data_IF_978532972462
#
_entry.id   IF_978532972462
#
_cell.length_a   1.000
_cell.length_b   1.000
_cell.length_c   1.000
_cell.angle_alpha   90.00
_cell.angle_beta   90.00
_cell.angle_gamma   90.00
#
_symmetry.space_group_name_H-M   'P 1'
#
loop_
_entity.id
_entity.type
_entity.pdbx_description
1 polymer ?
#
# COMPACT_ATOMS: atom_id res chain seq x y z
N UNK A 1 6.18 -27.12 27.61
CA UNK A 1 4.36 -27.09 27.16
C UNK A 1 3.96 -28.73 26.60
N UNK A 2 3.90 -29.64 26.59
CA UNK A 2 3.28 -30.89 26.65
C UNK A 2 2.68 -30.72 24.65
N UNK A 3 3.46 -31.71 24.32
CA UNK A 3 2.66 -30.85 22.83
C UNK A 3 1.62 -32.36 22.65
N UNK A 4 1.86 -33.11 23.53
CA UNK A 4 0.49 -34.34 23.40
C UNK A 4 -1.01 -33.07 23.90
N UNK A 5 -0.99 -32.13 24.70
CA UNK A 5 -1.63 -31.41 25.62
C UNK A 5 -2.27 -30.41 24.37
N UNK A 6 -0.94 -29.55 23.90
CA UNK A 6 -1.25 -28.92 22.50
C UNK A 6 -1.99 -29.26 21.72
N UNK A 7 -1.87 -30.69 21.20
CA UNK A 7 -2.45 -31.18 19.71
C UNK A 7 -3.80 -31.51 20.15
N UNK A 8 -4.02 -31.66 21.47
CA UNK A 8 -5.46 -31.92 21.96
C UNK A 8 -6.49 -30.51 22.22
N UNK A 9 -5.98 -29.52 22.42
CA UNK A 9 -6.16 -28.42 22.70
C UNK A 9 -6.47 -27.77 20.84
N UNK A 10 -5.70 -28.11 19.89
CA UNK A 10 -5.88 -27.45 18.58
C UNK A 10 -7.37 -28.24 18.08
N UNK A 11 -7.30 -29.38 18.65
CA UNK A 11 -8.16 -30.60 18.15
C UNK A 11 -9.98 -29.88 18.68
N UNK A 12 -10.25 -29.54 19.62
CA UNK A 12 -11.42 -29.33 20.39
C UNK A 12 -11.58 -27.80 20.98
N UNK A 13 -10.56 -26.79 20.18
CA UNK A 13 -10.88 -25.29 20.31
C UNK A 13 -11.38 -24.88 19.00
N UNK A 14 -11.96 -23.44 19.60
CA UNK A 14 -12.24 -22.67 18.11
C UNK A 14 -11.21 -22.20 17.68
N UNK A 15 -9.66 -22.57 17.65
CA UNK A 15 -8.65 -21.54 17.10
C UNK A 15 -8.28 -21.80 16.24
N UNK A 16 -8.06 -23.24 15.50
CA UNK A 16 -8.49 -23.99 13.91
C UNK A 16 -9.07 -22.86 13.17
N UNK A 17 -10.89 -22.32 13.84
CA UNK A 17 -11.72 -21.85 12.82
C UNK A 17 -11.42 -20.79 12.69
N UNK A 18 -10.73 -20.18 13.67
CA UNK A 18 -10.29 -18.68 13.96
C UNK A 18 -9.51 -18.05 13.16
N UNK A 19 -8.46 -18.97 12.89
CA UNK A 19 -7.29 -18.99 11.54
C UNK A 19 -8.11 -19.32 10.23
N UNK A 20 -9.03 -20.23 10.28
CA UNK A 20 -9.02 -20.46 8.78
C UNK A 20 -10.39 -19.24 8.16
N UNK A 21 -11.22 -19.00 9.26
CA UNK A 21 -11.88 -17.63 9.20
C UNK A 21 -10.58 -16.26 8.16
N UNK A 22 -9.73 -15.92 9.16
CA UNK A 22 -8.56 -15.06 9.18
C UNK A 22 -8.23 -15.24 7.53
N UNK A 23 -8.17 -16.48 7.25
CA UNK A 23 -7.20 -16.93 5.78
C UNK A 23 -7.93 -16.57 4.81
N UNK A 24 -9.12 -17.25 5.24
CA UNK A 24 -10.06 -17.31 3.51
C UNK A 24 -10.73 -15.55 3.77
N UNK A 25 -10.91 -14.85 5.23
CA UNK A 25 -11.34 -13.68 4.73
C UNK A 25 -10.24 -12.91 4.16
N UNK A 26 -9.08 -12.72 4.34
CA UNK A 26 -7.64 -12.18 4.02
C UNK A 26 -7.78 -12.29 2.32
N UNK A 27 -7.66 -13.70 2.26
CA UNK A 27 -7.83 -14.02 0.65
C UNK A 27 -9.11 -13.99 -0.11
N UNK A 28 -10.59 -13.72 0.46
CA UNK A 28 -11.48 -13.36 -0.25
C UNK A 28 -11.66 -11.67 -0.44
N UNK A 29 -10.69 -10.72 0.52
CA UNK A 29 -10.60 -9.41 0.55
C UNK A 29 -9.44 -8.91 -0.91
N UNK A 30 -7.98 -9.80 -0.73
CA UNK A 30 -7.73 -9.91 -1.66
C UNK A 30 -7.78 -10.07 -3.38
N UNK A 31 -8.77 -11.56 -3.06
CA UNK A 31 -9.38 -11.72 -4.73
C UNK A 31 -10.54 -10.90 -5.02
N UNK A 32 -11.13 -10.46 -4.44
CA UNK A 32 -12.74 -10.54 -4.77
C UNK A 32 -13.23 -9.14 -4.70
N UNK A 33 -12.76 -7.87 -3.48
CA UNK A 33 -13.23 -7.23 -3.04
C UNK A 33 -11.93 -6.53 -4.16
N UNK A 34 -10.82 -6.04 -3.36
CA UNK A 34 -9.63 -4.91 -3.85
C UNK A 34 -9.44 -5.54 -5.16
N UNK A 35 -10.14 -4.62 -5.67
CA UNK A 35 -9.88 -4.45 -7.80
C UNK A 35 -8.20 -4.20 -8.06
N UNK A 36 -7.75 -3.48 -6.99
CA UNK A 36 -6.16 -3.62 -7.41
C UNK A 36 -5.55 -4.33 -7.91
N UNK A 37 -5.69 -5.09 -7.77
CA UNK A 37 -5.03 -6.80 -8.20
C UNK A 37 -4.79 -6.33 -9.72
N UNK A 38 -5.63 -6.57 -10.21
CA UNK A 38 -5.45 -6.13 -12.00
C UNK A 38 -5.29 -4.51 -12.56
N UNK A 39 -4.61 -4.27 -11.64
CA UNK A 39 -4.18 -2.59 -12.15
C UNK A 39 -2.54 -2.48 -12.52
N UNK A 40 -2.48 -3.77 -13.05
CA UNK A 40 -1.04 -3.77 -13.14
C UNK A 40 0.28 -3.77 -11.75
N UNK A 41 1.55 -2.69 -12.10
CA UNK A 41 3.09 -2.96 -10.87
C UNK A 41 1.91 -2.45 -9.21
N UNK A 42 0.97 -2.19 -9.34
CA UNK A 42 0.58 -1.78 -8.25
C UNK A 42 -0.24 -2.81 -7.54
N UNK A 43 -0.09 -4.00 -8.31
CA UNK A 43 -0.94 -5.28 -7.39
C UNK A 43 0.03 -5.99 -5.99
N UNK A 44 -0.53 -6.10 -5.36
CA UNK A 44 0.00 -6.66 -4.30
C UNK A 44 1.01 -7.77 -4.31
N UNK A 45 1.05 -8.40 -5.39
CA UNK A 45 2.16 -9.33 -5.68
C UNK A 45 3.07 -8.58 -6.36
N UNK A 46 3.48 -7.71 -6.66
CA UNK A 46 4.72 -6.73 -8.04
C UNK A 46 5.67 -6.64 -6.86
N UNK A 47 6.57 -6.70 -5.85
CA UNK A 47 7.55 -6.87 -4.85
C UNK A 47 7.36 -7.52 -3.93
N UNK A 48 8.29 -7.56 -2.78
CA UNK A 48 8.29 -8.44 -1.55
C UNK A 48 7.68 -7.47 -0.50
N UNK A 49 7.75 -6.32 -0.75
CA UNK A 49 7.45 -4.97 0.32
C UNK A 49 6.00 -4.95 -0.17
N UNK A 50 5.68 -4.72 -1.15
CA UNK A 50 4.36 -4.55 -1.55
C UNK A 50 3.62 -5.40 -0.98
N UNK A 51 3.83 -6.44 -1.31
CA UNK A 51 3.11 -7.79 -0.80
C UNK A 51 3.08 -7.49 1.20
N UNK A 52 4.08 -6.99 1.81
CA UNK A 52 4.03 -7.33 3.23
C UNK A 52 3.19 -6.10 3.62
N UNK A 53 2.87 -4.90 2.85
CA UNK A 53 2.07 -3.91 2.94
C UNK A 53 0.63 -3.88 2.90
N UNK A 54 0.12 -4.74 1.72
CA UNK A 54 -1.12 -4.95 1.24
C UNK A 54 -1.46 -5.84 2.13
N UNK A 55 -0.58 -7.18 2.54
CA UNK A 55 -0.85 -8.12 3.83
C UNK A 55 -1.26 -6.90 5.06
N UNK A 56 -0.53 -6.16 5.28
CA UNK A 56 -0.55 -5.51 7.13
C UNK A 56 -1.91 -4.89 6.59
N UNK A 57 -2.20 -3.84 5.48
CA UNK A 57 -3.32 -3.36 5.12
C UNK A 57 -4.21 -4.07 5.90
N UNK A 58 -5.06 -4.86 5.32
CA UNK A 58 -5.67 -5.74 5.61
C UNK A 58 -5.98 -6.29 6.82
N UNK A 59 -5.15 -5.54 7.63
CA UNK A 59 -5.28 -6.06 9.60
C UNK A 59 -6.41 -4.95 9.84
N UNK A 60 -6.98 -4.08 8.75
CA UNK A 60 -7.93 -2.79 9.41
C UNK A 60 -9.23 -3.35 9.64
N UNK A 61 -9.48 -5.12 8.78
CA UNK A 61 -10.71 -5.73 9.13
C UNK A 61 -10.45 -7.30 9.92
N UNK A 62 -8.78 -7.47 9.72
CA UNK A 62 -8.79 -8.57 9.94
C UNK A 62 -8.27 -8.79 11.66
N UNK A 63 -7.26 -7.83 12.20
CA UNK A 63 -7.64 -7.40 13.78
C UNK A 63 -8.74 -7.17 14.20
N UNK A 64 -10.10 -6.67 13.99
CA UNK A 64 -11.07 -6.32 14.79
C UNK A 64 -11.67 -7.66 15.01
N UNK A 65 -11.61 -8.61 13.37
CA UNK A 65 -12.46 -10.33 13.88
C UNK A 65 -11.67 -11.19 14.67
N UNK A 66 -10.33 -10.79 14.32
CA UNK A 66 -9.21 -11.48 15.26
C UNK A 66 -9.61 -10.88 17.06
N UNK A 67 -9.90 -9.69 17.29
CA UNK A 67 -10.10 -9.40 18.62
C UNK A 67 -12.00 -10.09 19.25
N UNK A 68 -12.55 -9.80 18.33
CA UNK A 68 -13.60 -10.71 18.40
C UNK A 68 -13.90 -11.94 18.75
N UNK A 69 -12.79 -13.12 17.78
CA UNK A 69 -13.16 -14.01 17.76
C UNK A 69 -12.35 -14.35 19.31
N UNK A 70 -11.38 -13.99 19.42
CA UNK A 70 -10.31 -14.27 21.11
C UNK A 70 -11.28 -13.96 21.90
N UNK A 71 -12.40 -12.95 22.19
CA UNK A 71 -13.37 -12.67 22.96
C UNK A 71 -14.07 -13.69 23.16
N UNK A 72 -14.50 -14.44 21.91
CA UNK A 72 -15.72 -15.77 21.72
C UNK A 72 -14.66 -17.05 22.71
N UNK A 73 -13.61 -17.01 22.36
CA UNK A 73 -12.47 -17.91 23.13
C UNK A 73 -12.49 -17.68 24.63
N UNK A 74 -12.36 -16.32 25.25
CA UNK A 74 -11.99 -16.14 26.23
C UNK A 74 -13.59 -16.45 27.30
N UNK A 75 -15.23 -16.14 26.70
CA UNK A 75 -16.02 -16.57 26.93
C UNK A 75 -16.75 -18.37 27.44
N UNK A 76 -15.56 -18.77 26.77
CA UNK A 76 -16.16 -19.91 26.96
C UNK A 76 -16.10 -21.11 28.07
N UNK A 77 -15.25 -20.93 28.66
CA UNK A 77 -15.32 -21.37 29.99
C UNK A 77 -16.54 -20.96 31.12
N UNK A 78 -17.16 -19.89 30.92
CA UNK A 78 -18.17 -18.83 31.13
C UNK A 78 -19.44 -19.71 30.96
N UNK A 79 -19.52 -19.79 29.37
CA UNK A 79 -20.47 -20.72 28.72
C UNK A 79 -21.00 -22.36 29.02
N UNK A 80 -19.62 -22.94 28.88
CA UNK A 80 -19.61 -24.80 29.70
C UNK A 80 -20.01 -24.42 30.99
N UNK A 81 -20.00 -23.25 31.86
CA UNK A 81 -20.44 -23.82 33.68
C UNK A 81 -19.42 -24.29 34.25
N UNK A 82 -18.03 -24.20 33.77
CA UNK A 82 -17.23 -25.13 34.90
C UNK A 82 -15.85 -24.41 34.83
N UNK A 83 -16.42 -22.94 35.14
CA UNK A 83 -15.50 -21.77 35.94
C UNK A 83 -15.15 -22.89 37.34
N UNK A 84 -15.93 -23.19 38.19
CA UNK A 84 -16.32 -23.79 39.47
C UNK A 84 -15.44 -25.25 39.53
N UNK A 85 -15.09 -25.55 38.56
CA UNK A 85 -14.27 -26.82 38.64
C UNK A 85 -13.05 -26.65 38.42
N UNK A 86 -13.05 -25.80 37.90
CA UNK A 86 -11.56 -25.39 37.10
C UNK A 86 -11.17 -24.82 38.64
N UNK A 87 -11.45 -23.82 39.48
CA UNK A 87 -10.97 -23.16 40.48
C UNK A 87 -10.52 -24.63 41.81
N UNK A 88 -11.41 -25.60 41.47
CA UNK A 88 -10.41 -26.64 42.32
C UNK A 88 -9.42 -27.47 41.88
N UNK A 89 -9.08 -27.04 40.77
CA UNK A 89 -7.43 -27.98 40.29
C UNK A 89 -6.51 -27.33 40.93
N UNK A 90 -5.30 -28.37 41.12
CA UNK A 90 -4.34 -27.85 41.48
C UNK A 90 -3.28 -26.81 40.38
N UNK A 91 -3.58 -26.90 39.62
CA UNK A 91 -3.24 -26.56 38.51
C UNK A 91 -2.82 -24.71 38.34
N UNK A 92 -1.77 -23.61 38.49
CA UNK A 92 -1.86 -22.83 38.41
C UNK A 92 -2.43 -22.22 36.97
N UNK A 93 -3.67 -20.89 37.65
CA UNK A 93 -4.31 -19.99 36.58
C UNK A 93 -3.24 -20.26 34.95
N UNK A 94 -2.30 -19.64 35.49
CA UNK A 94 -1.16 -18.77 34.19
C UNK A 94 -0.86 -20.37 33.28
N UNK A 95 -0.92 -21.42 33.53
CA UNK A 95 -0.63 -22.65 32.58
C UNK A 95 -2.34 -23.01 31.94
N UNK A 96 -2.84 -22.47 31.99
CA UNK A 96 -4.23 -22.85 31.13
C UNK A 96 -4.38 -21.30 30.48
N UNK A 97 -4.30 -20.30 31.00
CA UNK A 97 -3.92 -19.29 29.92
C UNK A 97 -3.41 -19.45 28.91
N UNK A 98 -1.62 -19.82 29.70
CA UNK A 98 -0.50 -19.77 27.84
C UNK A 98 -1.08 -20.36 27.33
N UNK A 99 -1.97 -22.06 27.59
CA UNK A 99 -2.16 -23.24 26.45
C UNK A 99 -3.30 -22.65 25.64
N UNK A 100 -4.21 -21.84 26.41
CA UNK A 100 -5.22 -21.12 25.60
C UNK A 100 -4.87 -20.24 24.43
N UNK A 101 -3.61 -19.06 24.81
CA UNK A 101 -2.90 -17.94 24.41
C UNK A 101 -2.29 -18.73 23.41
N UNK A 102 -1.64 -19.61 23.38
CA UNK A 102 -0.28 -20.36 22.74
C UNK A 102 -0.95 -20.85 21.72
N UNK A 103 -2.44 -21.71 21.65
CA UNK A 103 -3.18 -22.48 20.71
C UNK A 103 -4.06 -21.43 19.79
N UNK A 104 -4.16 -20.34 20.13
CA UNK A 104 -4.69 -19.39 19.33
C UNK A 104 -3.32 -18.74 18.50
N UNK A 105 -2.53 -18.26 19.37
CA UNK A 105 -1.37 -17.36 18.53
C UNK A 105 -0.35 -18.28 17.56
N UNK A 106 -0.53 -19.68 17.87
CA UNK A 106 0.27 -20.36 16.84
C UNK A 106 -0.88 -20.27 15.51
N UNK A 107 -2.13 -20.92 15.79
CA UNK A 107 -3.15 -20.81 14.80
C UNK A 107 -3.03 -19.27 13.71
N UNK A 108 -3.25 -18.15 14.69
CA UNK A 108 -3.16 -16.73 13.70
C UNK A 108 -2.14 -16.44 13.27
N UNK A 109 -1.04 -16.77 13.73
CA UNK A 109 0.41 -16.89 13.19
C UNK A 109 0.54 -17.69 11.97
N UNK A 110 -0.11 -18.91 11.68
CA UNK A 110 0.08 -20.01 11.03
C UNK A 110 -0.84 -19.13 9.94
N UNK A 111 -1.82 -19.15 10.06
CA UNK A 111 -3.17 -18.48 9.22
C UNK A 111 -2.39 -17.15 8.51
N UNK A 112 -1.40 -16.30 8.97
CA UNK A 112 -0.82 -15.09 8.54
C UNK A 112 0.42 -15.53 7.53
N UNK A 113 1.08 -16.69 8.39
CA UNK A 113 2.17 -17.00 7.30
C UNK A 113 1.51 -17.93 5.97
N UNK A 114 0.68 -18.17 6.26
CA UNK A 114 0.34 -19.11 5.10
C UNK A 114 -0.40 -17.99 4.34
N UNK A 115 -1.12 -17.10 4.24
CA UNK A 115 -1.41 -15.48 3.72
C UNK A 115 0.01 -15.41 2.95
N UNK A 116 0.88 -14.81 3.67
CA UNK A 116 2.39 -14.36 2.89
C UNK A 116 3.01 -15.79 2.24
N UNK A 117 2.80 -16.67 2.30
CA UNK A 117 3.75 -17.64 1.81
C UNK A 117 2.64 -17.75 0.49
N UNK A 118 1.19 -17.43 0.54
CA UNK A 118 0.11 -17.45 -0.88
C UNK A 118 0.88 -16.54 -1.72
N UNK A 119 1.07 -15.54 -1.22
CA UNK A 119 1.73 -14.09 -1.78
C UNK A 119 3.16 -14.28 -2.60
N UNK A 120 3.95 -14.85 -1.43
CA UNK A 120 5.43 -14.93 -1.87
C UNK A 120 5.66 -15.60 -3.05
N UNK A 121 4.82 -17.16 -3.30
CA UNK A 121 4.80 -17.82 -4.21
C UNK A 121 4.44 -16.83 -6.01
N UNK A 122 3.70 -15.64 -5.45
CA UNK A 122 3.06 -15.14 -6.64
C UNK A 122 3.57 -13.66 -6.87
N UNK A 123 4.89 -13.52 -6.26
CA UNK A 123 5.86 -12.46 -5.84
C UNK A 123 7.00 -12.80 -6.67
N UNK A 124 7.34 -14.40 -6.65
CA UNK A 124 8.84 -14.76 -7.59
C UNK A 124 8.79 -14.41 -8.56
N UNK A 125 7.78 -14.73 -9.49
CA UNK A 125 7.91 -14.25 -10.97
C UNK A 125 7.98 -12.89 -11.75
N UNK A 126 7.62 -11.97 -10.94
CA UNK A 126 7.71 -10.59 -11.07
C UNK A 126 8.81 -10.03 -10.69
N UNK A 127 9.18 -10.30 -9.17
CA UNK A 127 10.81 -9.63 -9.57
C UNK A 127 11.73 -10.58 -9.12
N UNK A 128 13.12 -9.98 -9.73
CA UNK A 128 14.28 -10.59 -9.82
C UNK A 128 14.93 -9.70 -8.38
N UNK A 129 14.45 -8.31 -7.89
CA UNK A 129 15.11 -8.04 -6.22
C UNK A 129 14.55 -8.43 -5.25
N UNK A 130 15.25 -9.61 -4.86
CA UNK A 130 14.83 -10.00 -3.45
C UNK A 130 15.95 -9.83 -2.11
N UNK A 131 14.99 -9.19 -0.96
CA UNK A 131 15.75 -8.74 -0.09
C UNK A 131 14.69 -9.32 1.06
N UNK A 132 15.74 -8.56 2.54
CA UNK A 132 14.50 -9.36 3.89
C UNK A 132 14.00 -8.28 4.51
N UNK A 133 13.73 -7.00 3.46
CA UNK A 133 12.90 -5.88 4.35
C UNK A 133 11.15 -6.36 4.66
N UNK A 134 10.64 -7.17 4.00
CA UNK A 134 9.72 -7.36 4.37
C UNK A 134 9.32 -8.56 4.67
N UNK A 135 10.77 -8.69 5.67
CA UNK A 135 10.01 -10.13 7.03
C UNK A 135 9.87 -9.18 8.02
N UNK A 136 10.27 -8.09 9.09
CA UNK A 136 9.86 -7.34 10.01
C UNK A 136 8.56 -6.82 9.82
N UNK A 137 7.76 -6.51 8.51
CA UNK A 137 6.14 -5.71 8.39
C UNK A 137 5.83 -6.97 8.67
N UNK A 138 6.12 -8.24 8.32
CA UNK A 138 5.18 -9.32 8.40
C UNK A 138 4.93 -10.48 9.41
N UNK A 139 6.28 -10.12 10.34
CA UNK A 139 6.31 -10.11 11.45
C UNK A 139 5.14 -9.47 12.51
N UNK A 140 5.20 -8.39 12.67
CA UNK A 140 4.25 -7.20 13.17
C UNK A 140 2.89 -7.18 12.67
N UNK A 141 2.39 -7.87 11.57
CA UNK A 141 1.41 -8.40 11.10
C UNK A 141 1.37 -9.75 11.89
N UNK A 142 1.92 -10.35 12.07
CA UNK A 142 1.16 -11.59 12.88
C UNK A 142 1.35 -11.30 14.31
N UNK A 143 2.30 -10.94 14.91
CA UNK A 143 2.06 -10.06 16.17
C UNK A 143 0.98 -9.61 16.69
N UNK A 144 0.37 -8.54 15.49
CA UNK A 144 -0.76 -7.76 15.61
C UNK A 144 -2.00 -8.64 16.04
N UNK A 145 -2.49 -10.07 14.97
CA UNK A 145 -3.59 -10.63 15.01
C UNK A 145 -3.90 -11.36 16.20
N UNK A 146 -2.12 -11.58 16.77
CA UNK A 146 -1.72 -12.69 18.14
C UNK A 146 -2.67 -11.49 19.68
N UNK A 147 -2.00 -10.69 19.74
CA UNK A 147 -2.16 -9.47 20.59
C UNK A 147 -3.56 -9.03 20.51
N UNK A 148 -4.43 -8.94 19.17
CA UNK A 148 -5.83 -8.40 19.38
C UNK A 148 -6.39 -9.65 19.85
N UNK A 149 -6.28 -11.04 19.16
CA UNK A 149 -6.85 -12.30 19.59
C UNK A 149 -6.40 -12.54 21.54
N UNK A 150 -5.37 -12.45 21.91
CA UNK A 150 -4.85 -12.42 23.14
C UNK A 150 -5.49 -11.14 24.30
N UNK A 151 -5.13 -10.09 23.45
CA UNK A 151 -6.50 -8.89 24.36
C UNK A 151 -8.15 -9.42 24.42
N UNK A 152 -8.49 -9.78 22.93
CA UNK A 152 -9.94 -10.42 22.85
C UNK A 152 -10.43 -11.45 24.11
N UNK A 153 -9.40 -12.10 24.30
CA UNK A 153 -9.43 -13.21 24.98
C UNK A 153 -10.00 -12.64 26.71
N UNK A 154 -8.91 -12.11 26.95
CA UNK A 154 -8.49 -11.34 28.35
C UNK A 154 -9.62 -10.70 29.07
N UNK A 155 -10.31 -9.80 28.00
CA UNK A 155 -11.37 -8.97 27.73
C UNK A 155 -12.71 -9.82 28.14
N UNK A 156 -12.94 -10.41 27.36
CA UNK A 156 -13.91 -11.57 27.36
C UNK A 156 -14.16 -12.66 28.48
N UNK A 157 -13.31 -12.80 29.31
CA UNK A 157 -13.37 -13.71 30.42
C UNK A 157 -13.36 -12.39 31.31
N UNK A 158 -12.74 -11.36 31.58
CA UNK A 158 -13.51 -10.46 32.78
C UNK A 158 -14.52 -9.60 32.42
N UNK A 159 -15.69 -9.56 31.38
CA UNK A 159 -16.55 -8.98 31.02
C UNK A 159 -17.43 -10.17 30.35
N UNK A 160 -17.86 -11.11 31.13
CA UNK A 160 -18.39 -12.10 30.66
C UNK A 160 -20.18 -11.90 29.94
N UNK A 161 -19.89 -11.66 28.73
CA UNK A 161 -21.29 -11.27 27.95
C UNK A 161 -21.17 -11.91 27.12
N UNK A 162 -22.87 -12.13 26.43
CA UNK A 162 -22.74 -12.19 25.38
C UNK A 162 -22.73 -11.37 24.14
N UNK A 163 -22.98 -9.98 24.58
CA UNK A 163 -22.43 -9.14 23.76
C UNK A 163 -20.77 -8.76 23.53
N UNK A 164 -20.40 -9.04 24.34
CA UNK A 164 -18.70 -8.59 24.29
C UNK A 164 -17.62 -9.07 22.94
N UNK A 165 -17.99 -9.97 22.71
CA UNK A 165 -17.02 -10.29 21.34
C UNK A 165 -17.90 -9.29 20.01
N UNK A 166 -19.12 -9.07 19.85
CA UNK A 166 -19.45 -7.99 18.82
C UNK A 166 -19.58 -6.77 19.18
N UNK A 167 -19.56 -6.49 20.61
CA UNK A 167 -18.26 -4.86 20.91
C UNK A 167 -17.06 -5.11 21.08
N UNK A 168 -16.83 -6.06 20.78
CA UNK A 168 -15.36 -5.63 21.25
C UNK A 168 -14.51 -5.71 19.57
N UNK A 169 -15.20 -6.31 18.63
CA UNK A 169 -14.99 -6.65 17.72
C UNK A 169 -15.51 -5.38 16.67
N UNK A 170 -16.24 -4.72 16.96
CA UNK A 170 -17.06 -3.25 16.67
C UNK A 170 -16.20 -1.99 17.08
N UNK A 171 -15.78 -2.20 18.26
CA UNK A 171 -14.74 -1.38 19.37
C UNK A 171 -13.59 -1.13 18.43
N UNK A 172 -13.48 -2.19 18.53
CA UNK A 172 -11.67 -2.50 17.44
C UNK A 172 -11.64 -2.25 16.29
N UNK A 173 -12.67 -2.20 15.36
CA UNK A 173 -12.94 -1.47 13.87
C UNK A 173 -12.74 -0.26 13.59
N UNK A 174 -13.72 0.27 14.81
CA UNK A 174 -14.05 1.52 15.11
C UNK A 174 -12.83 2.68 15.00
N UNK A 175 -12.16 1.71 16.12
CA UNK A 175 -10.39 2.68 16.75
C UNK A 175 -9.54 2.10 14.92
N UNK A 176 -9.81 1.31 14.74
CA UNK A 176 -8.09 1.72 13.32
C UNK A 176 -9.49 2.06 12.62
N UNK A 177 -10.43 2.26 12.08
CA UNK A 177 -11.46 3.22 11.35
C UNK A 177 -10.88 4.87 11.55
N UNK A 178 -11.03 4.93 12.50
CA UNK A 178 -10.53 6.38 13.46
C UNK A 178 -8.96 6.71 13.38
N UNK A 179 -8.24 5.92 13.52
CA UNK A 179 -7.24 6.08 13.09
C UNK A 179 -6.73 5.93 11.41
N UNK A 180 -7.33 5.84 10.95
CA UNK A 180 -7.08 5.80 9.35
C UNK A 180 -7.57 6.86 8.92
N UNK A 181 -8.86 7.71 9.27
CA UNK A 181 -9.65 8.90 8.64
C UNK A 181 -8.66 9.95 9.05
N UNK A 182 -7.74 10.53 8.91
CA UNK A 182 -7.36 11.98 8.95
C UNK A 182 -8.47 12.71 8.92
N UNK A 183 -9.23 12.89 10.26
CA UNK A 183 -10.47 14.11 10.21
C UNK A 183 -9.70 15.68 10.05
N UNK A 184 -9.39 16.03 9.00
CA UNK A 184 -8.64 17.26 9.14
C UNK A 184 -7.56 17.17 8.19
N UNK A 185 -6.85 18.62 8.07
CA UNK A 185 -5.78 19.01 7.60
C UNK A 185 -4.44 18.02 8.28
N UNK A 186 -4.83 18.01 9.77
CA UNK A 186 -3.32 18.43 10.66
C UNK A 186 -3.22 16.01 10.60
N UNK A 187 -2.10 15.55 10.38
CA UNK A 187 -1.97 14.14 10.80
C UNK A 187 -1.83 13.73 12.05
N UNK A 188 -2.68 12.92 12.15
CA UNK A 188 -3.36 12.22 13.28
C UNK A 188 -1.81 11.82 14.47
N UNK A 189 -1.49 12.09 15.26
CA UNK A 189 -0.13 11.67 16.16
C UNK A 189 -0.34 10.27 16.38
N UNK A 190 -1.56 9.42 16.73
CA UNK A 190 -1.71 8.69 17.29
C UNK A 190 -2.09 7.49 15.84
N UNK A 191 -2.06 7.88 15.12
CA UNK A 191 -2.59 7.16 13.80
C UNK A 191 -1.62 5.72 14.00
N UNK A 192 0.21 5.71 14.18
CA UNK A 192 0.26 4.89 13.97
C UNK A 192 0.84 3.62 14.80
N UNK A 193 -0.37 3.74 15.93
CA UNK A 193 -0.21 2.70 16.48
C UNK A 193 -1.59 2.03 16.02
N UNK A 194 -2.20 1.99 15.42
CA UNK A 194 -3.24 1.22 14.23
C UNK A 194 -2.23 0.30 14.04
N UNK A 195 -2.84 -1.67 14.39
CA UNK A 195 -2.03 -2.01 13.59
C UNK A 195 -2.17 -2.56 12.30
N UNK A 196 -2.64 -2.13 11.55
CA UNK A 196 -3.26 -1.34 9.92
C UNK A 196 -2.38 -0.68 9.53
N UNK A 197 -1.81 -0.40 8.47
CA UNK A 197 -0.93 0.17 7.65
C UNK A 197 -2.09 0.70 6.35
N UNK A 198 -1.54 1.76 6.19
CA UNK A 198 -2.08 2.62 4.76
C UNK A 198 -2.10 1.64 3.56
N UNK A 199 -2.90 1.46 2.46
CA UNK A 199 -2.68 1.14 1.27
C UNK A 199 -1.27 1.45 0.85
N UNK A 200 0.03 1.36 0.49
CA UNK A 200 1.21 2.16 -0.36
C UNK A 200 1.10 1.26 -1.42
N UNK A 201 0.34 2.24 -2.65
CA UNK A 201 0.39 2.28 -4.33
C UNK A 201 1.71 1.86 -4.57
N UNK A 202 2.87 2.56 -4.02
CA UNK A 202 4.03 2.87 -4.83
C UNK A 202 5.24 1.79 -3.84
N UNK A 203 5.34 1.02 -5.07
CA UNK A 203 6.40 -0.06 -5.13
C UNK A 203 7.62 0.29 -4.41
N UNK A 204 8.22 1.58 -3.98
CA UNK A 204 9.50 1.70 -3.77
C UNK A 204 9.56 2.47 -2.00
N UNK A 205 8.25 2.11 -1.62
CA UNK A 205 8.36 2.69 -0.39
C UNK A 205 8.03 1.57 0.95
N UNK A 206 8.67 1.90 2.04
CA UNK A 206 9.07 0.74 2.93
C UNK A 206 8.85 1.16 4.24
N UNK A 207 8.33 0.47 5.38
CA UNK A 207 8.62 1.57 6.70
C UNK A 207 9.53 1.68 7.34
N UNK A 208 9.72 2.65 8.43
CA UNK A 208 10.73 3.30 9.16
C UNK A 208 11.08 1.85 10.10
N UNK A 209 12.35 2.18 10.79
CA UNK A 209 12.49 0.83 11.73
C UNK A 209 11.82 1.58 12.72
N UNK A 210 11.42 2.50 13.41
CA UNK A 210 11.11 3.50 14.44
C UNK A 210 9.57 2.79 14.92
N UNK A 211 8.92 2.48 13.12
CA UNK A 211 7.51 2.25 13.29
C UNK A 211 7.46 0.52 13.43
N UNK A 212 8.43 -0.40 13.37
CA UNK A 212 8.70 -1.90 13.84
C UNK A 212 8.67 -1.75 14.90
N UNK A 213 9.73 -1.33 16.13
CA UNK A 213 9.87 -1.01 16.98
C UNK A 213 8.98 -0.52 17.85
N UNK A 214 8.56 0.79 17.90
CA UNK A 214 7.39 1.19 18.84
C UNK A 214 6.08 0.63 18.30
N UNK A 215 5.84 -0.35 17.18
CA UNK A 215 4.12 -1.03 16.87
C UNK A 215 4.52 -2.26 17.74
N UNK A 216 5.61 -3.08 17.64
CA UNK A 216 6.13 -4.06 18.76
C UNK A 216 5.92 -4.35 19.98
N UNK A 217 6.22 -3.18 20.62
CA UNK A 217 6.48 -2.50 21.65
C UNK A 217 4.91 -2.58 22.17
N UNK A 218 4.02 -1.79 21.66
CA UNK A 218 2.49 -1.66 21.97
C UNK A 218 1.55 -2.94 21.74
N UNK A 219 1.88 -3.69 21.06
CA UNK A 219 1.33 -4.90 20.41
C UNK A 219 1.81 -5.86 21.86
N UNK A 220 3.03 -6.05 21.88
CA UNK A 220 3.35 -6.79 22.72
C UNK A 220 3.08 -6.12 24.63
N UNK A 221 2.80 -4.93 24.89
CA UNK A 221 1.70 -4.24 25.94
C UNK A 221 0.05 -5.13 25.42
N UNK A 222 -0.28 -5.12 24.34
CA UNK A 222 -1.86 -5.23 24.76
C UNK A 222 -2.08 -6.92 24.72
N UNK A 223 -0.32 -8.15 23.93
CA UNK A 223 -0.61 -9.24 24.59
C UNK A 223 -0.50 -9.38 25.88
N UNK A 224 0.38 -8.83 26.47
CA UNK A 224 0.86 -8.99 28.31
C UNK A 224 -0.56 -8.67 28.76
N UNK A 225 -1.23 -7.47 28.74
CA UNK A 225 -2.85 -6.91 28.98
C UNK A 225 -3.55 -8.05 28.98
N UNK A 226 -3.69 -8.76 27.50
CA UNK A 226 -4.98 -9.36 27.51
C UNK A 226 -4.16 -10.84 28.09
N UNK A 227 -3.10 -11.17 28.68
CA UNK A 227 -3.08 -12.92 29.09
C UNK A 227 -3.34 -12.43 30.94
N UNK A 228 -3.06 -11.11 31.04
CA UNK A 228 -2.41 -10.44 32.34
C UNK A 228 -4.42 -10.99 33.11
N UNK A 229 -5.02 -10.12 31.88
CA UNK A 229 -6.79 -10.55 32.79
C UNK A 229 -7.20 -12.08 32.32
N UNK A 230 -6.66 -12.95 31.55
CA UNK A 230 -7.04 -14.31 31.59
C UNK A 230 -6.68 -14.86 33.29
N UNK A 231 -5.64 -14.43 33.99
CA UNK A 231 -5.43 -15.10 34.77
C UNK A 231 -5.80 -13.92 36.26
N UNK A 232 -6.65 -12.79 36.05
CA UNK A 232 -6.36 -12.41 37.06
C UNK A 232 -8.32 -12.61 37.61
N UNK A 233 -8.20 -12.82 38.83
CA UNK A 233 -8.90 -13.12 39.51
C UNK A 233 -10.00 -11.90 40.48
N UNK A 234 -9.39 -11.03 40.67
CA UNK A 234 -10.11 -9.87 41.51
C UNK A 234 -10.23 -8.79 40.21
N UNK A 235 -11.22 -7.54 40.84
CA UNK A 235 -11.49 -6.90 40.51
C UNK A 235 -9.90 -5.71 40.36
N UNK A 236 -9.17 -6.15 41.14
CA UNK A 236 -7.48 -5.31 41.56
C UNK A 236 -6.79 -5.46 40.54
N UNK A 237 -6.83 -6.99 40.55
CA UNK A 237 -5.69 -7.52 39.81
C UNK A 237 -6.24 -7.20 38.03
N UNK A 238 -7.79 -7.07 37.65
CA UNK A 238 -7.84 -6.62 36.20
C UNK A 238 -8.02 -5.27 36.47
N UNK A 239 -7.56 -4.67 36.97
CA UNK A 239 -7.30 -2.91 36.97
C UNK A 239 -5.72 -2.80 36.69
N UNK A 240 -4.86 -3.43 37.06
CA UNK A 240 -3.62 -3.77 37.53
C UNK A 240 -3.00 -4.55 35.99
N UNK A 241 -3.99 -5.55 35.60
CA UNK A 241 -3.75 -6.03 34.32
C UNK A 241 -3.68 -5.08 33.15
N UNK A 242 -4.46 -3.80 33.48
CA UNK A 242 -4.02 -2.67 32.28
C UNK A 242 -2.79 -1.83 32.29
N UNK A 243 -1.90 -2.12 32.86
CA UNK A 243 -0.87 -1.75 33.13
C UNK A 243 0.65 -1.63 31.77
N UNK A 244 0.39 -3.18 31.50
CA UNK A 244 1.26 -3.22 30.29
C UNK A 244 0.59 -2.62 29.23
N UNK A 245 -0.77 -2.79 28.56
CA UNK A 245 -1.28 -1.54 27.48
C UNK A 245 -0.54 -0.20 27.92
N UNK A 246 -0.57 0.23 28.95
CA UNK A 246 -0.68 1.93 29.38
C UNK A 246 1.21 1.98 29.00
N UNK A 247 1.60 1.38 29.55
CA UNK A 247 3.22 1.82 29.57
C UNK A 247 3.71 0.91 28.25
N UNK A 248 3.32 0.22 27.42
CA UNK A 248 3.34 0.17 25.95
C UNK A 248 2.70 0.76 25.34
N UNK A 249 1.63 1.67 25.46
CA UNK A 249 1.40 2.69 24.68
C UNK A 249 2.66 3.65 24.66
N UNK A 250 2.92 4.83 25.95
CA UNK A 250 3.76 5.63 25.92
C UNK A 250 4.97 5.25 25.58
N UNK A 251 5.56 3.91 25.79
CA UNK A 251 6.90 4.05 25.14
C UNK A 251 6.63 3.57 23.66
N UNK A 252 5.56 3.14 23.29
CA UNK A 252 5.35 3.46 21.59
C UNK A 252 5.25 4.78 20.98
N UNK A 253 4.64 5.53 21.77
CA UNK A 253 4.53 7.15 21.73
C UNK A 253 5.57 7.69 21.33
N UNK A 254 6.41 7.45 22.13
CA UNK A 254 8.02 8.06 22.36
C UNK A 254 8.92 7.87 21.38
N UNK A 255 8.78 6.59 20.92
CA UNK A 255 9.70 5.59 19.47
C UNK A 255 8.92 6.34 18.32
N UNK A 256 8.15 6.29 18.36
CA UNK A 256 6.98 6.28 16.75
C UNK A 256 7.33 7.30 16.37
N UNK A 257 7.36 7.55 14.78
CA UNK A 257 7.26 9.14 14.58
C UNK A 257 6.43 10.16 15.13
N UNK A 258 6.66 11.50 15.36
CA UNK A 258 5.64 12.67 15.70
C UNK A 258 4.71 12.85 14.50
N UNK A 259 5.68 12.64 13.43
CA UNK A 259 4.51 13.31 11.96
C UNK A 259 4.48 11.84 11.03
N UNK A 260 3.22 11.09 10.95
CA UNK A 260 3.15 9.72 10.55
C UNK A 260 3.37 9.82 8.77
N UNK A 261 3.55 11.30 8.32
CA UNK A 261 4.20 10.84 7.08
C UNK A 261 5.81 10.54 6.93
N UNK A 262 6.90 10.38 8.26
CA UNK A 262 7.49 9.53 8.37
C UNK A 262 7.68 8.31 8.43
N UNK A 263 6.33 7.32 8.31
CA UNK A 263 6.27 6.00 8.52
C UNK A 263 6.79 5.15 7.51
N UNK A 264 6.58 6.10 6.44
CA UNK A 264 6.79 5.43 4.82
C UNK A 264 8.34 6.39 4.43
N UNK A 265 9.28 5.03 4.23
CA UNK A 265 10.68 6.03 3.55
C UNK A 265 11.11 4.88 2.48
N UNK A 266 11.77 5.68 1.88
CA UNK A 266 11.84 5.34 0.47
C UNK A 266 12.80 4.28 0.55
N UNK A 267 13.24 3.17 -0.02
CA UNK A 267 13.44 1.81 0.39
C UNK A 267 14.35 2.11 -0.99
N UNK A 268 15.95 2.62 -0.49
CA UNK A 268 16.99 3.67 -1.37
C UNK A 268 17.38 1.71 -2.03
N UNK A 269 17.62 1.01 -1.60
CA UNK A 269 17.81 -0.18 -2.34
C UNK A 269 17.51 -0.91 -3.48
N UNK A 270 15.75 -0.47 -3.66
CA UNK A 270 14.85 -0.70 -4.43
C UNK A 270 15.18 0.30 -5.07
N UNK A 271 15.35 1.44 -5.29
CA UNK A 271 15.27 2.37 -5.73
C UNK A 271 16.39 2.97 -6.66
N UNK A 272 17.28 2.23 -6.65
CA UNK A 272 18.92 1.81 -6.73
C UNK A 272 18.37 1.83 -8.32
N UNK A 273 18.92 2.79 -9.12
CA UNK A 273 19.22 2.99 -11.07
C UNK A 273 19.84 1.90 -11.73
N UNK A 274 18.94 0.91 -12.27
CA UNK A 274 19.79 -0.17 -13.51
C UNK A 274 19.48 0.33 -14.33
N UNK A 275 21.09 0.86 -15.48
CA UNK A 275 20.79 1.66 -16.78
C UNK A 275 21.20 1.02 -17.94
N UNK A 276 20.27 1.10 -19.14
CA UNK A 276 21.40 0.93 -20.77
C UNK A 276 21.04 2.23 -21.62
N UNK A 277 22.79 2.44 -21.22
CA UNK A 277 23.03 4.00 -22.04
C UNK A 277 22.09 4.86 -21.39
N UNK A 278 21.26 5.93 -22.08
CA UNK A 278 20.57 7.07 -20.96
C UNK A 278 19.20 6.19 -20.80
N UNK A 279 18.81 5.37 -21.02
CA UNK A 279 17.38 4.36 -20.31
C UNK A 279 18.00 3.93 -18.90
N UNK A 280 17.31 4.12 -17.46
CA UNK A 280 17.41 3.60 -16.47
C UNK A 280 15.71 3.44 -15.94
N UNK A 281 16.24 2.16 -15.16
CA UNK A 281 14.62 1.82 -14.22
C UNK A 281 15.14 1.60 -12.95
N UNK A 282 14.07 1.45 -11.76
CA UNK A 282 14.80 0.86 -10.48
C UNK A 282 15.12 -0.48 -10.50
N UNK A 283 15.69 -0.66 -9.98
CA UNK A 283 16.54 -2.12 -9.20
C UNK A 283 15.43 -3.32 -9.25
N UNK A 284 14.39 -2.80 -8.86
CA UNK A 284 12.57 -3.77 -8.73
C UNK A 284 12.22 -4.22 -10.06
N UNK A 285 12.88 -3.38 -11.03
CA UNK A 285 12.22 -3.04 -12.83
C UNK A 285 13.27 -3.73 -13.10
N UNK A 286 14.04 -3.95 -12.70
CA UNK A 286 15.22 -4.43 -14.09
C UNK A 286 15.02 -5.12 -15.05
N UNK A 287 14.39 -6.40 -14.77
CA UNK A 287 13.60 -7.30 -15.74
C UNK A 287 13.31 -6.67 -16.85
N UNK A 288 12.32 -5.48 -16.53
CA UNK A 288 11.83 -4.72 -17.68
C UNK A 288 12.65 -4.11 -18.42
N UNK A 289 13.49 -3.64 -18.00
CA UNK A 289 14.63 -2.54 -18.78
C UNK A 289 14.87 -3.21 -20.25
N UNK A 290 15.50 -4.52 -20.53
CA UNK A 290 15.58 -5.19 -21.52
C UNK A 290 14.27 -4.71 -23.13
N UNK A 291 13.49 -4.40 -22.29
CA UNK A 291 12.07 -4.76 -23.02
C UNK A 291 11.80 -2.61 -23.54
N UNK A 292 12.40 -1.95 -22.45
CA UNK A 292 12.37 0.00 -22.38
C UNK A 292 13.34 -0.13 -23.15
N UNK A 293 14.59 -0.04 -23.16
CA UNK A 293 15.85 0.74 -23.58
C UNK A 293 15.53 0.81 -25.30
N UNK A 294 15.27 -0.05 -25.95
CA UNK A 294 14.77 -0.13 -27.11
C UNK A 294 14.01 1.19 -27.55
N UNK A 295 12.89 0.98 -27.03
CA UNK A 295 11.84 2.03 -27.51
C UNK A 295 11.76 3.70 -26.67
N UNK A 296 13.01 3.72 -24.98
CA UNK A 296 13.21 4.40 -25.13
C UNK A 296 14.41 5.41 -25.64
N UNK A 297 15.35 4.96 -26.15
CA UNK A 297 16.31 5.20 -27.16
C UNK A 297 15.54 5.36 -28.17
N UNK A 298 15.01 5.56 -28.87
CA UNK A 298 14.40 6.08 -30.02
C UNK A 298 13.29 7.14 -29.64
N UNK A 299 12.76 7.02 -28.74
CA UNK A 299 11.74 8.08 -27.63
C UNK A 299 12.91 9.18 -27.36
N UNK A 300 14.03 9.15 -27.08
CA UNK A 300 14.78 10.25 -26.83
C UNK A 300 15.51 10.67 -28.60
N UNK A 301 15.40 10.28 -29.29
CA UNK A 301 16.30 10.21 -31.06
C UNK A 301 15.07 10.95 -31.50
N UNK A 302 13.65 10.77 -31.19
CA UNK A 302 12.34 11.61 -32.18
C UNK A 302 12.27 12.66 -31.59
N UNK A 303 12.32 12.94 -30.09
CA UNK A 303 12.73 14.46 -29.18
C UNK A 303 13.38 15.35 -29.66
N UNK A 304 14.64 14.65 -29.77
CA UNK A 304 15.64 15.61 -30.28
C UNK A 304 15.42 15.96 -31.42
N UNK A 305 14.99 15.08 -32.75
CA UNK A 305 14.99 15.72 -34.23
C UNK A 305 13.95 16.70 -34.05
N UNK A 306 12.87 16.60 -32.74
CA UNK A 306 11.44 18.04 -32.88
C UNK A 306 12.27 18.77 -32.47
N UNK A 307 12.43 18.65 -31.19
CA UNK A 307 13.55 20.26 -30.13
C UNK A 307 14.69 20.87 -30.22
N UNK A 308 15.18 19.63 -30.63
CA UNK A 308 17.24 20.09 -30.15
C UNK A 308 17.40 20.11 -29.03
N UNK A 309 18.17 21.05 -29.45
CA UNK A 309 18.98 21.62 -27.66
C UNK A 309 18.18 21.45 -26.53
N UNK A 310 16.79 21.71 -26.45
CA UNK A 310 15.47 21.76 -25.38
C UNK A 310 15.43 20.16 -25.29
N UNK A 311 15.50 19.15 -25.93
CA UNK A 311 15.30 17.67 -25.99
C UNK A 311 15.67 17.16 -24.77
N UNK A 312 14.99 16.48 -23.59
CA UNK A 312 15.47 15.57 -23.04
C UNK A 312 16.59 14.60 -23.21
N UNK A 313 17.60 14.08 -22.55
CA UNK A 313 18.53 13.19 -23.01
C UNK A 313 18.71 12.14 -22.21
N UNK A 314 17.67 11.48 -21.11
CA UNK A 314 17.71 10.64 -20.24
C UNK A 314 16.45 10.40 -20.20
N UNK A 315 16.14 8.66 -19.92
CA UNK A 315 14.81 8.50 -19.51
C UNK A 315 14.92 7.66 -18.15
N UNK A 316 13.78 7.79 -17.10
CA UNK A 316 14.50 7.32 -15.76
C UNK A 316 13.02 6.85 -15.21
N UNK A 317 12.68 6.06 -14.66
CA UNK A 317 11.61 6.02 -13.44
C UNK A 317 12.36 6.53 -12.44
N UNK A 318 10.49 7.23 -12.26
CA UNK A 318 10.58 8.03 -10.92
C UNK A 318 10.44 7.40 -9.92
N UNK A 319 11.73 7.83 -8.72
CA UNK A 319 11.94 7.30 -7.64
C UNK A 319 11.35 8.21 -6.51
N UNK A 320 11.06 9.49 -6.63
CA UNK A 320 10.30 10.46 -6.11
C UNK A 320 8.84 9.95 -5.18
N UNK A 321 9.05 9.76 -4.04
CA UNK A 321 7.68 9.16 -3.44
C UNK A 321 7.46 10.38 -2.18
N UNK A 322 6.17 11.10 -2.98
CA UNK A 322 5.14 12.21 -3.01
C UNK A 322 4.07 12.03 -1.97
N UNK A 323 3.74 13.20 -0.39
CA UNK A 323 2.88 12.59 -0.02
C UNK A 323 1.85 12.94 -0.92
N UNK A 324 0.05 12.18 -0.15
CA UNK A 324 -1.18 12.94 -0.96
C UNK A 324 -0.89 14.12 -1.28
N UNK A 325 -1.81 14.53 -2.13
CA UNK A 325 -1.73 16.16 -2.55
C UNK A 325 -0.39 16.99 -2.51
N UNK A 326 0.64 16.22 -2.96
CA UNK A 326 1.54 16.83 -3.33
C UNK A 326 1.73 16.99 -5.12
N UNK A 327 2.03 18.46 -5.67
CA UNK A 327 1.96 18.31 -7.06
C UNK A 327 3.50 17.84 -7.51
N UNK A 328 3.67 16.81 -8.82
CA UNK A 328 4.87 16.69 -9.11
C UNK A 328 6.06 17.59 -9.45
N UNK A 329 6.81 17.26 -9.28
CA UNK A 329 7.76 18.48 -9.70
C UNK A 329 8.78 17.44 -11.01
N UNK A 330 8.74 17.81 -12.48
CA UNK A 330 9.28 17.61 -13.31
C UNK A 330 10.95 18.28 -13.89
N UNK A 331 11.98 17.39 -14.67
CA UNK A 331 12.83 18.02 -15.46
C UNK A 331 12.86 18.00 -16.24
N UNK A 332 12.98 19.24 -17.02
CA UNK A 332 13.05 19.03 -18.65
C UNK A 332 14.16 18.69 -19.84
N UNK A 333 15.30 17.74 -19.13
CA UNK A 333 16.17 17.14 -19.76
C UNK A 333 16.07 15.48 -19.36
N UNK A 334 15.13 15.18 -18.21
CA UNK A 334 14.99 13.40 -17.92
C UNK A 334 13.57 13.41 -18.14
N UNK A 335 13.13 12.40 -19.28
CA UNK A 335 11.52 11.75 -19.00
C UNK A 335 11.86 10.67 -17.88
N UNK A 336 10.63 11.47 -17.12
CA UNK A 336 10.49 10.25 -15.60
C UNK A 336 8.94 10.03 -16.28
N UNK A 337 8.54 8.42 -15.78
CA UNK A 337 8.03 7.46 -16.14
C UNK A 337 7.70 6.77 -15.02
N UNK A 338 6.26 5.87 -14.48
CA UNK A 338 6.19 5.15 -13.77
C UNK A 338 5.61 4.04 -14.22
N UNK A 339 5.67 2.64 -14.04
CA UNK A 339 5.33 1.75 -14.49
C UNK A 339 4.03 1.51 -14.33
N UNK A 340 3.58 2.23 -13.51
CA UNK A 340 1.92 2.12 -12.94
C UNK A 340 1.31 2.74 -13.88
N UNK A 341 1.42 4.13 -14.34
CA UNK A 341 0.69 5.07 -15.24
C UNK A 341 -0.14 4.15 -16.50
N UNK A 342 -0.84 4.84 -16.62
CA UNK A 342 -1.97 4.25 -17.19
C UNK A 342 -1.60 3.87 -18.87
N UNK A 343 -1.02 4.75 -19.56
CA UNK A 343 -0.02 4.93 -20.72
C UNK A 343 0.86 3.73 -20.85
N UNK A 344 1.96 4.05 -20.05
CA UNK A 344 3.00 3.24 -19.93
C UNK A 344 2.73 1.67 -19.66
N UNK A 345 1.91 1.20 -18.86
CA UNK A 345 1.38 0.31 -18.21
C UNK A 345 0.66 -0.51 -19.48
N UNK A 346 -0.22 0.27 -20.08
CA UNK A 346 -1.10 -0.51 -21.36
C UNK A 346 0.21 -0.65 -22.25
N UNK A 347 1.24 -0.01 -22.89
CA UNK A 347 1.56 0.37 -23.64
C UNK A 347 2.77 -0.95 -24.16
N UNK A 348 2.65 -1.46 -25.30
CA UNK A 348 3.22 -2.98 -26.23
C UNK A 348 3.96 -2.19 -27.38
N UNK A 349 5.21 -2.50 -27.01
CA UNK A 349 6.28 -2.34 -28.29
C UNK A 349 6.42 -0.94 -28.91
N UNK A 350 6.44 -0.55 -30.16
CA UNK A 350 6.05 0.69 -30.55
C UNK A 350 5.33 1.49 -30.01
N UNK A 351 3.63 1.26 -28.92
CA UNK A 351 3.46 1.99 -28.29
C UNK A 351 3.97 2.44 -26.88
N UNK A 352 5.14 2.22 -26.79
CA UNK A 352 6.10 2.36 -25.51
C UNK A 352 6.61 3.74 -25.60
N UNK A 353 7.06 3.62 -27.23
CA UNK A 353 7.93 4.60 -27.67
C UNK A 353 6.99 6.10 -27.76
N UNK A 354 5.57 5.68 -28.04
CA UNK A 354 4.68 6.96 -27.84
C UNK A 354 4.70 7.35 -26.23
N UNK A 355 4.49 6.61 -25.45
CA UNK A 355 3.91 6.51 -24.63
C UNK A 355 5.00 7.71 -23.57
N UNK A 356 6.55 7.09 -23.79
CA UNK A 356 7.74 8.08 -23.21
C UNK A 356 7.92 9.49 -23.89
N UNK A 357 7.37 9.18 -25.52
CA UNK A 357 7.66 11.02 -25.82
C UNK A 357 6.41 12.05 -25.35
N UNK A 358 4.91 11.14 -25.13
CA UNK A 358 4.21 11.73 -23.96
C UNK A 358 4.54 12.09 -22.96
N UNK A 359 5.39 11.53 -21.93
CA UNK A 359 5.96 12.21 -20.79
C UNK A 359 6.50 12.92 -21.16
N UNK A 360 7.71 12.39 -22.09
CA UNK A 360 8.43 13.97 -22.15
C UNK A 360 8.08 15.65 -22.77
N UNK A 361 6.94 15.14 -23.32
CA UNK A 361 6.22 16.37 -23.92
C UNK A 361 5.25 16.85 -23.11
N UNK A 362 4.53 16.45 -21.89
CA UNK A 362 3.37 16.58 -21.19
C UNK A 362 3.62 15.75 -20.19
N UNK A 363 4.39 15.83 -18.84
CA UNK A 363 4.64 14.77 -17.68
C UNK A 363 2.89 15.33 -17.03
N UNK A 364 2.52 14.31 -16.01
CA UNK A 364 1.14 14.48 -15.39
C UNK A 364 1.13 15.27 -14.07
N UNK A 365 0.70 16.13 -14.10
CA UNK A 365 0.37 17.28 -13.25
C UNK A 365 -0.70 17.21 -11.91
N UNK A 366 -1.33 16.32 -12.04
CA UNK A 366 -2.33 15.86 -11.17
C UNK A 366 -1.69 15.30 -9.86
N UNK A 367 -1.99 15.73 -8.41
CA UNK A 367 -1.63 15.65 -7.26
C UNK A 367 -1.50 14.46 -7.25
N UNK A 368 -0.77 14.16 -6.19
CA UNK A 368 -0.64 12.04 -5.71
C UNK A 368 -2.09 12.03 -5.12
N UNK A 369 -2.96 11.07 -5.52
CA UNK A 369 -3.85 10.22 -4.53
C UNK A 369 -4.99 10.75 -5.62
N UNK A 370 -4.74 11.62 -6.16
CA UNK A 370 -6.47 12.69 -7.36
C UNK A 370 -6.46 11.64 -8.52
N UNK A 371 -7.63 11.50 -8.97
CA UNK A 371 -7.38 11.41 -10.71
C UNK A 371 -7.98 12.57 -11.64
N UNK A 372 -7.36 12.84 -12.37
CA UNK A 372 -7.40 13.59 -13.30
C UNK A 372 -8.32 13.10 -14.51
N UNK A 373 -8.72 13.73 -15.02
CA UNK A 373 -8.87 12.95 -16.25
C UNK A 373 -9.36 14.47 -17.32
N UNK A 374 -8.53 14.04 -18.57
CA UNK A 374 -8.74 15.16 -19.72
C UNK A 374 -7.80 16.10 -20.34
N UNK A 375 -7.29 17.61 -19.91
CA UNK A 375 -6.41 18.15 -20.10
C UNK A 375 -4.76 17.48 -20.87
N UNK A 376 -4.21 16.05 -19.40
CA UNK A 376 -3.09 16.42 -19.69
C UNK A 376 -3.06 15.17 -20.80
N UNK A 377 -4.09 14.42 -20.98
CA UNK A 377 -3.93 13.53 -22.19
C UNK A 377 -4.62 13.90 -23.51
N UNK A 378 -5.64 15.03 -23.80
CA UNK A 378 -5.28 16.39 -24.89
C UNK A 378 -4.24 16.32 -25.53
N UNK A 379 -3.58 17.05 -24.52
CA UNK A 379 -1.89 17.61 -24.85
C UNK A 379 -1.05 16.84 -25.19
N UNK A 380 -1.05 15.64 -24.53
CA UNK A 380 -0.44 14.04 -24.87
C UNK A 380 -0.25 13.48 -26.36
N UNK A 381 -1.71 13.41 -26.46
CA UNK A 381 -1.91 13.24 -27.72
C UNK A 381 -1.58 13.65 -29.34
N UNK A 382 -1.96 15.64 -29.11
CA UNK A 382 -1.27 16.49 -29.78
C UNK A 382 0.22 16.36 -29.98
N UNK A 383 0.72 16.56 -28.86
CA UNK A 383 2.26 16.15 -28.85
C UNK A 383 2.89 15.37 -29.23
N UNK A 384 2.27 14.12 -29.04
CA UNK A 384 3.46 12.40 -29.85
C UNK A 384 2.73 12.80 -31.12
N UNK A 385 1.44 13.24 -31.75
CA UNK A 385 1.03 13.70 -32.87
C UNK A 385 2.34 14.50 -33.84
N UNK A 386 2.47 15.55 -33.13
CA UNK A 386 3.41 16.70 -33.89
C UNK A 386 4.98 16.28 -34.01
N UNK A 387 5.18 14.99 -32.85
CA UNK A 387 6.34 14.59 -33.20
C UNK A 387 6.62 13.41 -34.36
N UNK A 388 5.52 12.42 -34.51
CA UNK A 388 5.63 11.36 -35.14
C UNK A 388 5.23 12.02 -36.58
N UNK A 389 4.42 13.30 -36.88
CA UNK A 389 3.41 13.76 -37.91
C UNK A 389 2.46 13.42 -38.11
N UNK A 390 2.02 12.07 -37.59
CA UNK A 390 0.46 11.53 -37.59
C UNK A 390 -0.17 11.77 -36.25
N UNK A 391 -1.50 12.15 -36.45
CA UNK A 391 -2.18 11.84 -34.62
C UNK A 391 -2.37 10.30 -34.43
N UNK A 392 -2.12 10.13 -33.48
CA UNK A 392 -2.29 8.24 -33.04
C UNK A 392 -2.96 8.48 -31.81
N UNK A 393 -4.12 7.39 -31.02
CA UNK A 393 -4.38 7.39 -30.11
C UNK A 393 -3.40 7.00 -29.17
N UNK A 394 -3.18 7.50 -27.93
CA UNK A 394 -2.63 6.52 -26.91
C UNK A 394 -2.95 5.51 -26.12
N UNK A 395 -1.82 4.75 -25.99
CA UNK A 395 -2.55 3.55 -24.93
C UNK A 395 -3.15 3.90 -23.76
N UNK A 396 -3.57 3.30 -22.89
CA UNK A 396 -4.19 3.18 -21.27
C UNK A 396 -5.15 4.26 -21.46
N UNK A 397 -5.46 4.74 -22.36
CA UNK A 397 -6.82 5.45 -22.39
C UNK A 397 -8.02 5.42 -22.19
N UNK A 398 -8.53 4.39 -21.40
CA UNK A 398 -9.38 3.73 -20.53
C UNK A 398 -10.54 3.35 -21.49
N UNK A 399 -11.61 3.52 -21.66
CA UNK A 399 -13.13 2.88 -22.41
C UNK A 399 -12.79 3.70 -23.98
N UNK A 400 -13.26 2.98 -24.37
CA UNK A 400 -13.32 3.23 -26.19
C UNK A 400 -14.05 4.23 -26.30
N UNK A 401 -15.02 4.72 -25.56
CA UNK A 401 -15.46 6.31 -25.20
C UNK A 401 -14.79 7.09 -25.15
N UNK A 402 -14.04 7.42 -24.12
CA UNK A 402 -12.88 7.80 -23.84
C UNK A 402 -11.76 8.34 -24.90
N UNK A 403 -11.30 7.00 -25.53
CA UNK A 403 -10.49 7.44 -26.51
C UNK A 403 -10.98 8.23 -27.48
N UNK A 404 -12.69 7.93 -28.08
CA UNK A 404 -13.14 8.91 -29.23
C UNK A 404 -13.25 9.79 -28.60
N UNK A 405 -13.54 10.71 -27.60
CA UNK A 405 -13.32 11.77 -27.18
C UNK A 405 -12.09 12.46 -26.72
N UNK A 406 -11.07 11.94 -26.57
CA UNK A 406 -9.68 12.26 -26.50
C UNK A 406 -9.16 12.47 -28.10
N UNK A 407 -9.50 11.74 -28.85
CA UNK A 407 -9.47 11.99 -30.26
C UNK A 407 -10.55 13.38 -31.05
N UNK A 408 -11.24 13.16 -30.70
CA UNK A 408 -12.72 14.16 -31.25
C UNK A 408 -11.84 15.67 -30.31
N UNK A 409 -11.28 16.02 -29.26
CA UNK A 409 -10.65 16.83 -28.93
C UNK A 409 -9.51 17.16 -29.16
N UNK A 410 -8.45 16.61 -29.80
CA UNK A 410 -7.28 16.76 -30.25
C UNK A 410 -7.38 16.59 -31.57
N UNK A 411 -7.87 16.28 -32.82
CA UNK A 411 -7.70 16.10 -33.67
C UNK A 411 -7.72 17.96 -33.86
N UNK A 412 -8.55 18.96 -33.79
CA UNK A 412 -8.95 20.30 -34.50
C UNK A 412 -7.91 20.42 -33.78
N UNK A 413 -7.32 20.72 -32.64
CA UNK A 413 -6.04 21.48 -32.31
C UNK A 413 -4.92 21.09 -33.26
N UNK A 414 -4.10 19.65 -33.12
CA UNK A 414 -3.54 19.18 -34.47
C UNK A 414 -3.59 19.54 -35.66
N UNK A 415 -4.71 19.56 -35.94
CA UNK A 415 -4.76 20.29 -37.82
C UNK A 415 -4.30 21.65 -37.73
N UNK A 416 -5.06 22.92 -36.70
CA UNK A 416 -4.94 23.73 -36.40
C UNK A 416 -3.08 23.81 -36.21
N UNK A 417 -2.78 23.06 -35.57
CA UNK A 417 -1.03 23.36 -34.92
C UNK A 417 -0.21 23.06 -36.09
N UNK A 418 -0.90 21.80 -37.07
CA UNK A 418 0.02 21.56 -38.15
C UNK A 418 0.34 22.87 -39.65
N UNK A 419 -1.04 23.44 -39.40
CA UNK A 419 -1.11 24.43 -40.49
C UNK A 419 -0.44 25.71 -40.14
N UNK A 420 0.37 25.86 -39.11
CA UNK A 420 1.10 27.28 -38.75
C UNK A 420 2.48 26.76 -39.54
N UNK A 421 2.97 28.20 -39.42
CA UNK A 421 4.50 27.88 -39.44
C UNK A 421 5.16 27.54 -38.60
N UNK A 422 6.35 26.45 -39.05
CA UNK A 422 7.24 25.73 -37.94
C UNK A 422 7.76 26.76 -36.91
N UNK A 423 7.64 28.11 -37.14
CA UNK A 423 8.31 28.71 -35.91
C UNK A 423 7.21 28.64 -35.10
N UNK A 424 6.00 29.21 -35.21
CA UNK A 424 4.78 28.93 -33.95
C UNK A 424 4.61 28.02 -33.85
N UNK A 425 4.19 26.91 -34.62
CA UNK A 425 4.44 25.53 -33.98
C UNK A 425 5.18 25.36 -32.60
N UNK A 426 6.52 25.45 -32.65
CA UNK A 426 7.83 25.39 -32.01
C UNK A 426 7.18 25.97 -30.91
N UNK A 427 6.86 27.69 -30.83
CA UNK A 427 6.43 28.21 -29.80
C UNK A 427 5.43 27.92 -28.98
N UNK A 428 4.37 27.36 -29.73
CA UNK A 428 3.44 27.09 -28.68
C UNK A 428 3.64 25.48 -27.92
N UNK A 429 4.50 25.01 -28.61
CA UNK A 429 4.73 23.41 -28.23
C UNK A 429 5.77 23.63 -26.91
N UNK A 430 6.29 24.72 -26.85
CA UNK A 430 7.27 25.47 -25.94
C UNK A 430 6.84 25.44 -24.68
N UNK A 431 5.08 26.76 -25.60
CA UNK A 431 4.43 27.04 -24.21
C UNK A 431 3.80 25.83 -23.23
N UNK A 432 3.34 24.75 -24.06
CA UNK A 432 2.88 23.86 -23.09
C UNK A 432 3.77 22.96 -22.98
N UNK A 433 4.74 22.87 -23.14
CA UNK A 433 5.99 22.11 -22.12
C UNK A 433 6.19 23.11 -21.12
N UNK A 434 5.87 24.02 -20.79
CA UNK A 434 6.56 25.33 -20.02
C UNK A 434 5.61 24.88 -19.09
N UNK A 435 4.52 24.98 -19.47
CA UNK A 435 2.92 24.97 -18.53
C UNK A 435 3.09 23.08 -17.69
N UNK A 436 3.31 21.85 -18.65
CA UNK A 436 3.31 20.84 -17.83
C UNK A 436 4.73 20.54 -17.00
N UNK A 437 5.68 21.39 -17.23
CA UNK A 437 6.78 21.34 -16.53
C UNK A 437 6.92 22.04 -15.34
N UNK A 438 6.14 23.14 -15.32
CA UNK A 438 6.06 24.03 -14.00
C UNK A 438 4.34 23.51 -13.71
N UNK A 439 3.94 22.27 -13.70
CA UNK A 439 2.44 22.48 -13.00
C UNK A 439 1.88 22.93 -12.94
N UNK A 440 1.69 24.71 -13.77
CA UNK A 440 0.84 26.04 -13.58
C UNK A 440 0.26 26.47 -15.24
N UNK A 441 -1.05 26.41 -15.18
CA UNK A 441 -1.86 26.36 -16.10
C UNK A 441 -2.37 25.19 -16.71
N UNK A 442 -2.81 25.27 -18.13
CA UNK A 442 -3.68 24.35 -18.78
C UNK A 442 -2.10 24.09 -20.19
N UNK A 443 -1.69 23.06 -19.86
CA UNK A 443 -1.07 22.40 -20.87
C UNK A 443 -1.75 22.56 -22.72
N UNK A 444 -3.22 22.09 -22.49
CA UNK A 444 -3.71 22.02 -23.97
C UNK A 444 -4.45 23.67 -24.21
N UNK A 445 -4.39 24.33 -23.12
CA UNK A 445 -4.93 25.10 -23.24
C UNK A 445 -4.05 26.36 -24.50
N UNK A 446 -2.70 26.15 -24.18
CA UNK A 446 -1.28 26.47 -23.72
C UNK A 446 -1.32 26.31 -25.81
N UNK A 447 -1.56 25.38 -26.10
CA UNK A 447 -1.56 24.55 -27.40
C UNK A 447 -2.79 25.14 -28.28
N UNK A 448 -3.30 26.11 -27.49
CA UNK A 448 -4.56 26.78 -28.75
C UNK A 448 -4.61 28.38 -29.04
N UNK A 449 -3.20 28.67 -28.31
CA UNK A 449 -2.72 29.84 -28.29
C UNK A 449 -3.19 30.95 -26.88
N UNK A 450 -3.88 30.24 -26.19
CA UNK A 450 -4.38 31.06 -25.07
C UNK A 450 -3.40 31.47 -24.05
N UNK A 451 -3.30 32.66 -23.84
CA UNK A 451 -2.04 33.27 -22.50
C UNK A 451 -2.13 32.18 -21.10
N UNK A 452 -1.46 31.75 -20.55
CA UNK A 452 -1.47 31.06 -19.40
C UNK A 452 -1.93 32.18 -18.47
N UNK A 453 -3.19 31.20 -18.09
CA UNK A 453 -3.94 31.98 -16.52
C UNK A 453 -3.48 31.92 -15.34
#
# INVERSE_FOLDING_TARGET
MNVRVLRIELRRSVAPWAGAVVLTTALAFLYLVDAAWWRGTTAWTAQWTSMALWTRALLGYLWPLAVGLGALQGLRDHRSKVSELLTTTSRPAWHRAATLAGTTAITLASAFALLVLVGAVQVLPNTKYTHLGWLPISLVGALSLVAGAVLGMGAGRALPSALTPPALAMGAFVFTALMHMSLGTEPNRVSPLSPAVQEVREVLVTLSASVHVGQTIWLLGMAATGFALLVAATPRTRLLALTPVLVGAVIALLVLPSDPRRMYVVDEAAAELVCDGPVCVTKTHQARLTGLAGPGKEALRLLHAALGGQAPVSVRENTAVLPDGATPQWYGKTVLFDFDDDIIAAAKGEELTWALIAKGMVPGCTPVGWSSFGGDQFAQTVAVGWVLGDLRSLPGTGSASLRREVDAEARPVWTELKALPRAEQLSRINAMRAAALSCKGDAFDALKGGAPR
#
